data_IF_144474889327
#
_entry.id   IF_144474889327
#
_cell.length_a   1.000
_cell.length_b   1.000
_cell.length_c   1.000
_cell.angle_alpha   90.00
_cell.angle_beta   90.00
_cell.angle_gamma   90.00
#
_symmetry.space_group_name_H-M   'P 1'
#
loop_
_entity.id
_entity.type
_entity.pdbx_description
1 polymer ?
#
# COMPACT_ATOMS: atom_id res chain seq x y z
N UNK A 1 -9.49 -1.05 15.54
CA UNK A 1 -9.12 -2.29 14.58
C UNK A 1 -9.54 -1.91 12.87
N UNK A 2 -8.51 -2.02 11.91
CA UNK A 2 -8.50 -2.30 10.67
C UNK A 2 -9.35 -3.37 10.14
N UNK A 3 -10.11 -3.09 9.57
CA UNK A 3 -10.75 -4.50 8.63
C UNK A 3 -10.68 -4.23 7.11
N UNK A 4 -10.40 -5.28 6.57
CA UNK A 4 -9.51 -5.24 4.70
C UNK A 4 -11.04 -5.26 4.36
N UNK A 5 -11.74 -4.53 3.56
CA UNK A 5 -13.10 -4.43 2.60
C UNK A 5 -12.64 -4.18 1.49
N UNK A 6 -11.35 -4.51 0.35
CA UNK A 6 -10.85 -4.54 -0.77
C UNK A 6 -9.09 -5.14 -1.08
N UNK A 7 -9.31 -6.06 -1.55
CA UNK A 7 -7.92 -6.41 -2.16
C UNK A 7 -7.81 -6.25 -3.50
N UNK A 8 -7.06 -5.70 -4.05
CA UNK A 8 -6.55 -5.48 -5.55
C UNK A 8 -6.38 -6.90 -5.96
N UNK A 9 -7.09 -7.74 -6.47
CA UNK A 9 -6.60 -9.25 -7.17
C UNK A 9 -5.91 -9.18 -8.26
N UNK A 10 -5.78 -7.95 -9.11
CA UNK A 10 -4.68 -7.65 -10.17
C UNK A 10 -3.18 -7.66 -9.63
N UNK A 11 -3.38 -6.99 -8.75
CA UNK A 11 -1.76 -6.31 -7.98
C UNK A 11 -1.63 -6.58 -6.34
N UNK A 12 -2.68 -7.67 -5.77
CA UNK A 12 -3.00 -8.12 -4.54
C UNK A 12 -1.58 -9.33 -4.28
N UNK A 13 -1.90 -9.04 -2.92
CA UNK A 13 -1.00 -10.32 -1.85
C UNK A 13 -1.52 -11.64 -2.38
N UNK A 14 -0.59 -12.18 -2.58
CA UNK A 14 -0.89 -14.08 -2.32
C UNK A 14 -1.17 -14.37 -1.44
N UNK A 15 -1.91 -14.76 -1.27
CA UNK A 15 -2.66 -15.56 -0.01
C UNK A 15 -2.03 -16.60 0.44
N UNK A 16 -1.71 -16.54 1.73
CA UNK A 16 -0.87 -17.64 2.30
C UNK A 16 -1.09 -19.37 1.88
N UNK A 17 -0.40 -20.05 0.99
CA UNK A 17 -0.71 -20.92 0.77
C UNK A 17 -1.37 -21.50 -0.86
N UNK A 18 -1.44 -20.25 -1.28
CA UNK A 18 -1.43 -20.33 -2.61
C UNK A 18 -0.17 -20.34 -3.71
N UNK A 19 -0.33 -20.95 -4.66
CA UNK A 19 0.69 -21.49 -5.54
C UNK A 19 0.63 -20.53 -6.74
N UNK A 20 -0.28 -19.31 -6.82
CA UNK A 20 -0.68 -18.61 -8.11
C UNK A 20 0.33 -17.39 -7.56
N UNK A 21 0.82 -16.56 -8.56
CA UNK A 21 1.53 -15.03 -8.11
C UNK A 21 0.76 -14.75 -9.52
N UNK A 22 0.27 -13.54 -8.68
CA UNK A 22 -0.44 -12.75 -9.43
C UNK A 22 0.17 -12.30 -10.52
N UNK A 23 -0.74 -12.35 -12.01
CA UNK A 23 -0.16 -12.25 -13.29
C UNK A 23 0.05 -10.24 -12.91
N UNK A 24 -0.79 -9.49 -12.78
CA UNK A 24 -0.38 -7.89 -12.73
C UNK A 24 0.67 -7.20 -11.70
N UNK A 25 1.48 -7.44 -11.40
CA UNK A 25 2.50 -7.18 -10.31
C UNK A 25 2.99 -5.79 -11.32
N UNK A 26 3.31 -6.14 -12.64
CA UNK A 26 3.65 -4.97 -13.86
C UNK A 26 2.58 -3.54 -13.47
N UNK A 27 1.31 -3.39 -13.11
CA UNK A 27 1.12 -2.44 -12.82
C UNK A 27 1.63 -1.80 -11.54
N UNK A 28 1.97 -2.54 -10.90
CA UNK A 28 2.57 -1.75 -9.58
C UNK A 28 3.97 -1.04 -10.30
N UNK A 29 4.69 -1.60 -11.12
CA UNK A 29 6.18 -0.87 -11.45
C UNK A 29 5.40 0.60 -12.34
N UNK A 30 4.51 -0.02 -12.93
CA UNK A 30 3.84 1.13 -13.52
C UNK A 30 3.00 2.51 -13.61
N UNK A 31 2.25 1.76 -12.45
CA UNK A 31 1.02 2.93 -11.90
C UNK A 31 1.14 2.51 -10.81
N UNK A 32 1.74 2.72 -9.63
CA UNK A 32 2.01 2.34 -8.30
C UNK A 32 0.50 2.94 -7.57
N UNK A 33 0.41 4.13 -8.06
CA UNK A 33 -0.62 4.34 -7.07
C UNK A 33 -2.20 4.76 -7.09
N UNK A 34 -2.24 4.35 -8.90
CA UNK A 34 -3.89 4.55 -9.27
C UNK A 34 -4.20 3.18 -9.43
N UNK A 35 -3.51 2.48 -10.57
CA UNK A 35 -3.83 0.82 -10.89
C UNK A 35 -2.99 -0.15 -9.79
N UNK A 36 -2.02 0.04 -9.28
CA UNK A 36 -1.40 -0.89 -8.25
C UNK A 36 -1.23 -0.77 -6.95
N UNK A 37 -2.70 -0.22 -6.40
CA UNK A 37 -2.97 -0.17 -5.20
C UNK A 37 -2.76 -1.60 -5.01
N UNK A 38 -2.77 -2.03 -3.30
CA UNK A 38 -2.52 -3.33 -2.64
C UNK A 38 -4.05 -3.72 -2.00
N UNK A 39 -4.25 -2.77 -0.96
CA UNK A 39 -5.70 -2.99 -0.22
C UNK A 39 -6.64 -1.33 -0.16
N UNK A 40 -7.79 -1.71 0.70
CA UNK A 40 -8.06 -0.80 1.03
C UNK A 40 -8.89 -0.88 2.54
N UNK A 41 -8.61 -0.47 3.14
CA UNK A 41 -8.40 -0.60 4.61
C UNK A 41 -9.92 0.56 5.74
N UNK A 42 -10.63 0.15 5.76
CA UNK A 42 -11.61 0.53 7.21
C UNK A 42 -11.11 0.41 8.40
N UNK A 43 -10.99 1.72 8.96
CA UNK A 43 -10.48 2.01 9.99
C UNK A 43 -11.57 2.72 11.22
N UNK A 44 -11.64 2.03 11.97
CA UNK A 44 -12.52 2.48 13.40
C UNK A 44 -11.99 3.65 13.63
N UNK A 45 -12.45 4.91 14.12
CA UNK A 45 -12.05 5.88 14.94
C UNK A 45 -11.41 7.24 14.38
N UNK A 46 -10.87 8.55 14.91
CA UNK A 46 -10.02 9.30 13.98
C UNK A 46 -8.68 8.65 14.23
N UNK A 47 -8.09 8.87 13.00
CA UNK A 47 -6.90 8.42 12.05
C UNK A 47 -6.17 9.88 12.68
N UNK A 48 -6.31 10.80 12.84
CA UNK A 48 -5.64 11.81 13.00
C UNK A 48 -3.97 11.59 13.77
N UNK A 49 -4.31 10.82 14.78
CA UNK A 49 -3.01 10.74 15.37
C UNK A 49 -1.68 9.66 15.32
N UNK A 50 -2.52 8.61 14.52
CA UNK A 50 -1.52 7.64 13.66
C UNK A 50 -1.02 8.46 12.40
N UNK A 51 -1.72 9.15 11.76
CA UNK A 51 -1.29 9.86 9.97
C UNK A 51 -0.27 10.72 10.24
N UNK A 52 -0.34 11.17 11.73
CA UNK A 52 0.90 12.25 11.91
C UNK A 52 2.48 12.12 12.19
N UNK A 53 2.20 10.35 12.59
CA UNK A 53 3.63 9.84 12.63
C UNK A 53 4.35 9.27 11.30
N UNK A 54 3.32 9.50 10.29
CA UNK A 54 4.09 8.95 8.81
C UNK A 54 4.69 10.45 8.46
N UNK A 55 5.77 9.36 7.81
CA UNK A 55 6.44 11.05 6.40
C UNK A 55 5.49 11.97 5.70
N UNK A 56 5.80 13.28 6.11
CA UNK A 56 5.24 13.87 4.16
C UNK A 56 5.83 13.39 3.16
N UNK A 57 5.02 13.54 2.05
CA UNK A 57 6.10 13.67 0.73
C UNK A 57 7.55 14.24 0.50
N UNK A 58 7.47 15.64 1.18
CA UNK A 58 8.85 16.23 1.37
C UNK A 58 9.93 15.39 2.17
N UNK A 59 9.29 15.29 3.73
CA UNK A 59 10.40 14.24 4.22
C UNK A 59 10.70 12.90 3.87
N UNK A 60 9.94 12.43 3.17
CA UNK A 60 10.07 11.25 2.59
C UNK A 60 11.01 11.63 1.62
N UNK A 61 11.02 12.22 0.36
CA UNK A 61 12.11 12.39 -0.84
C UNK A 61 13.08 12.82 -0.26
N UNK A 62 13.32 13.50 0.87
CA UNK A 62 14.33 13.74 1.39
C UNK A 62 15.07 12.58 2.23
N UNK A 63 14.42 11.96 2.92
CA UNK A 63 15.00 10.52 3.42
C UNK A 63 15.93 9.68 2.13
N UNK A 64 15.06 9.72 0.75
CA UNK A 64 15.12 8.84 -0.36
C UNK A 64 16.63 9.57 -0.46
N UNK A 65 17.10 10.90 -0.60
CA UNK A 65 18.23 11.60 -0.94
C UNK A 65 19.49 11.33 -0.05
N UNK A 66 19.13 10.94 1.17
CA UNK A 66 19.81 11.46 2.09
C UNK A 66 21.10 9.71 2.17
N UNK A 67 20.46 8.93 1.62
CA UNK A 67 21.41 7.90 1.07
C UNK A 67 21.37 6.83 1.97
N UNK A 68 20.00 6.09 2.54
CA UNK A 68 19.74 5.05 3.22
C UNK A 68 20.46 3.68 3.19
#
# INVERSE_FOLDING_TARGET
SGEIVEVNRDCGVVEEGSSEVPIGLEKIVEDPYEGGWIVVLEVEGDLSSELKDLMSPEDYLKYLKEGH
#
